data_IF_630305559123
#
_entry.id   IF_630305559123
#
_cell.length_a   1.000
_cell.length_b   1.000
_cell.length_c   1.000
_cell.angle_alpha   90.00
_cell.angle_beta   90.00
_cell.angle_gamma   90.00
#
_symmetry.space_group_name_H-M   'P 1'
#
loop_
_entity.id
_entity.type
_entity.pdbx_description
1 polymer ?
#
# COMPACT_ATOMS: atom_id res chain seq x y z
N UNK A 1 9.85 77.43 -8.03
CA UNK A 1 11.44 78.26 -8.46
C UNK A 1 12.00 76.75 -8.86
N UNK A 2 13.41 76.94 -9.14
CA UNK A 2 14.17 75.83 -9.70
C UNK A 2 14.10 74.85 -8.30
N UNK A 3 14.78 73.64 -8.26
CA UNK A 3 15.39 73.02 -9.62
C UNK A 3 15.24 71.28 -9.30
N UNK A 4 15.95 70.91 -10.36
CA UNK A 4 16.63 69.16 -10.10
C UNK A 4 17.89 69.15 -9.09
N UNK A 5 18.22 67.60 -9.21
CA UNK A 5 18.25 66.76 -9.55
C UNK A 5 18.44 65.84 -9.07
N UNK A 6 18.25 64.43 -9.78
CA UNK A 6 18.59 62.88 -9.04
C UNK A 6 19.77 62.38 -9.20
N UNK A 7 20.48 61.30 -8.43
CA UNK A 7 21.44 60.92 -8.60
C UNK A 7 21.27 59.20 -8.40
N UNK A 8 22.25 58.76 -9.01
CA UNK A 8 21.88 56.98 -8.97
C UNK A 8 23.58 56.55 -8.73
N UNK A 9 23.93 55.44 -8.79
CA UNK A 9 25.49 55.18 -8.27
C UNK A 9 26.49 54.96 -9.56
N UNK A 10 27.80 54.70 -9.68
CA UNK A 10 28.63 54.33 -10.37
C UNK A 10 29.22 53.22 -9.85
N UNK A 11 30.27 52.85 -11.18
CA UNK A 11 30.91 51.40 -10.95
C UNK A 11 32.44 51.32 -10.41
N UNK A 12 32.43 50.36 -9.27
CA UNK A 12 34.59 50.38 -8.74
C UNK A 12 34.99 49.72 -9.93
N UNK A 13 36.11 49.97 -10.62
CA UNK A 13 36.97 49.70 -11.58
C UNK A 13 38.20 49.04 -10.78
N UNK A 14 38.43 47.64 -11.42
CA UNK A 14 39.72 47.12 -10.83
C UNK A 14 41.13 48.47 -11.57
N UNK A 15 42.26 48.13 -11.08
CA UNK A 15 43.54 48.44 -11.59
C UNK A 15 44.57 47.32 -11.51
N UNK A 16 45.61 47.49 -12.14
CA UNK A 16 46.38 46.73 -12.34
C UNK A 16 47.98 47.35 -12.87
N UNK A 17 48.98 47.09 -12.45
CA UNK A 17 50.55 47.37 -13.14
C UNK A 17 50.90 48.61 -12.39
N UNK A 18 52.45 48.85 -12.08
CA UNK A 18 53.62 47.78 -11.60
C UNK A 18 54.06 48.40 -10.32
N UNK A 19 55.29 48.15 -9.52
CA UNK A 19 56.40 48.09 -10.89
C UNK A 19 57.81 47.34 -10.44
N UNK A 20 59.02 46.98 -10.39
CA UNK A 20 60.05 45.95 -10.33
C UNK A 20 60.84 46.96 -9.37
N UNK A 21 62.01 46.82 -8.70
CA UNK A 21 62.95 45.44 -9.07
C UNK A 21 63.77 45.20 -7.76
N UNK A 22 65.09 44.00 -8.04
CA UNK A 22 65.84 43.75 -7.88
C UNK A 22 65.76 42.41 -6.86
N UNK A 23 66.66 41.26 -7.26
CA UNK A 23 67.72 40.69 -7.82
C UNK A 23 69.21 40.21 -7.60
N UNK A 24 69.01 39.00 -7.97
CA UNK A 24 70.09 38.12 -7.61
C UNK A 24 70.19 36.64 -7.67
N UNK A 25 70.97 35.88 -8.03
CA UNK A 25 71.13 34.75 -8.18
C UNK A 25 72.54 34.03 -8.96
N UNK A 26 73.00 32.54 -9.25
CA UNK A 26 72.47 31.29 -8.01
C UNK A 26 74.39 30.99 -7.58
N UNK A 27 73.91 29.75 -7.06
CA UNK A 27 74.47 29.01 -6.90
C UNK A 27 74.98 27.42 -6.20
N UNK A 28 75.16 26.45 -6.66
CA UNK A 28 75.66 25.23 -6.56
C UNK A 28 75.27 24.28 -4.79
N UNK A 29 75.85 23.30 -5.47
CA UNK A 29 75.95 22.10 -4.22
C UNK A 29 74.96 20.71 -4.16
N UNK A 30 75.17 19.60 -3.50
CA UNK A 30 74.56 18.49 -4.05
C UNK A 30 74.46 17.41 -2.32
N UNK A 31 73.57 16.93 -2.41
CA UNK A 31 73.54 15.40 -1.64
C UNK A 31 74.26 15.96 0.11
N UNK A 32 73.94 14.86 1.14
CA UNK A 32 73.09 13.35 0.59
C UNK A 32 72.72 12.91 2.27
N UNK A 33 72.31 11.36 2.07
CA UNK A 33 71.68 11.14 3.51
C UNK A 33 71.81 10.91 4.52
N UNK A 34 71.21 11.01 5.18
CA UNK A 34 70.90 9.82 6.26
C UNK A 34 69.75 10.02 7.30
N UNK A 35 69.87 8.70 7.74
CA UNK A 35 68.74 7.69 8.37
C UNK A 35 69.10 7.40 9.64
N UNK A 36 67.97 7.71 10.67
CA UNK A 36 67.82 7.13 12.14
C UNK A 36 66.41 6.27 11.70
N UNK A 37 66.45 5.80 12.77
CA UNK A 37 64.88 4.78 13.36
C UNK A 37 65.11 5.04 14.64
N UNK A 38 64.34 5.38 15.78
CA UNK A 38 63.44 5.39 17.04
C UNK A 38 62.36 4.29 16.29
N UNK A 39 61.92 3.26 17.36
CA UNK A 39 60.43 2.56 17.00
C UNK A 39 60.41 2.11 18.61
N UNK A 40 59.40 3.01 19.37
CA UNK A 40 58.89 2.41 20.81
C UNK A 40 57.30 3.49 20.68
N UNK A 41 56.46 2.55 21.41
CA UNK A 41 55.41 2.57 21.13
C UNK A 41 54.00 2.68 22.72
N UNK A 42 53.44 3.71 22.57
CA UNK A 42 52.09 3.62 23.56
C UNK A 42 50.79 4.25 22.53
N UNK A 43 50.20 3.22 22.59
CA UNK A 43 48.37 2.97 22.32
C UNK A 43 47.75 3.74 23.33
N UNK A 44 46.64 4.38 22.67
CA UNK A 44 44.85 4.52 23.78
C UNK A 44 45.59 6.32 23.93
N UNK A 45 44.36 7.12 23.88
CA UNK A 45 43.24 6.85 23.16
C UNK A 45 42.65 9.05 23.59
N UNK A 46 41.52 8.95 22.98
CA UNK A 46 40.36 8.64 22.30
C UNK A 46 39.48 9.51 21.50
N UNK A 47 38.82 8.64 20.82
CA UNK A 47 37.48 9.57 19.29
C UNK A 47 37.56 10.63 19.44
N UNK A 48 38.28 11.15 17.96
CA UNK A 48 37.86 12.43 17.21
C UNK A 48 36.54 11.54 16.32
N UNK A 49 35.43 11.73 16.21
CA UNK A 49 34.39 11.40 15.21
C UNK A 49 34.46 12.74 14.19
N UNK A 50 35.25 12.56 13.23
CA UNK A 50 34.75 12.88 11.95
C UNK A 50 33.56 12.86 11.45
N UNK A 51 32.11 13.20 11.61
CA UNK A 51 30.80 12.58 10.98
C UNK A 51 30.97 12.86 9.78
N UNK A 52 30.98 11.89 9.08
CA UNK A 52 31.22 11.19 7.54
C UNK A 52 29.78 11.55 6.95
N UNK A 53 28.96 12.44 6.85
CA UNK A 53 27.49 12.55 6.36
C UNK A 53 27.66 11.80 5.07
N UNK A 54 26.92 10.47 5.38
CA UNK A 54 26.86 9.04 4.39
C UNK A 54 26.50 10.25 2.85
N UNK A 55 27.70 10.16 2.01
CA UNK A 55 27.57 11.28 0.28
C UNK A 55 26.45 10.99 0.14
N UNK A 56 25.80 12.01 -0.81
CA UNK A 56 24.89 11.36 -1.71
C UNK A 56 25.00 10.66 -3.14
N UNK A 57 26.01 9.71 -2.92
CA UNK A 57 26.23 9.04 -4.10
C UNK A 57 24.97 8.05 -4.44
N UNK A 58 24.43 7.80 -5.31
CA UNK A 58 23.06 7.78 -5.48
C UNK A 58 22.88 6.08 -5.00
N UNK A 59 21.61 6.45 -4.21
CA UNK A 59 21.10 5.34 -3.68
C UNK A 59 20.02 4.34 -4.65
N UNK A 60 21.21 3.98 -5.57
CA UNK A 60 20.71 2.98 -6.75
C UNK A 60 19.45 2.11 -6.38
N UNK A 61 18.51 1.12 -6.87
CA UNK A 61 17.53 0.31 -7.33
C UNK A 61 18.29 -0.75 -8.22
N UNK A 62 18.13 -2.22 -7.64
CA UNK A 62 18.31 -3.17 -8.18
C UNK A 62 17.36 -3.09 -9.62
N UNK A 63 16.14 -3.04 -9.35
CA UNK A 63 14.89 -2.86 -10.61
C UNK A 63 14.67 -4.35 -11.32
N UNK A 64 15.36 -5.35 -10.59
CA UNK A 64 15.31 -6.81 -11.00
C UNK A 64 15.94 -7.77 -10.64
N UNK A 65 16.64 -9.09 -11.03
CA UNK A 65 17.57 -9.90 -10.23
C UNK A 65 16.68 -10.64 -9.38
N UNK A 66 17.24 -12.11 -9.03
CA UNK A 66 16.68 -13.23 -8.39
C UNK A 66 16.30 -13.06 -7.16
N UNK A 67 16.93 -12.06 -6.31
CA UNK A 67 16.89 -11.91 -4.94
C UNK A 67 15.68 -10.77 -4.95
N UNK A 68 15.64 -9.53 -5.84
CA UNK A 68 14.58 -8.57 -5.55
C UNK A 68 12.92 -9.30 -5.88
N UNK A 69 12.98 -10.56 -7.25
CA UNK A 69 11.93 -11.19 -7.37
C UNK A 69 11.20 -11.82 -6.24
N UNK A 70 12.20 -12.62 -5.45
CA UNK A 70 12.25 -13.34 -4.61
C UNK A 70 11.66 -12.69 -3.26
N UNK A 71 11.84 -11.34 -2.77
CA UNK A 71 11.00 -10.00 -2.19
C UNK A 71 9.85 -9.82 -2.44
N UNK A 72 9.32 -9.93 -4.09
CA UNK A 72 8.02 -9.18 -4.76
C UNK A 72 7.14 -10.82 -4.73
N UNK A 73 7.57 -11.86 -5.05
CA UNK A 73 7.29 -13.07 -4.51
C UNK A 73 6.79 -13.68 -2.95
N UNK A 74 7.69 -13.37 -1.90
CA UNK A 74 7.34 -13.29 -0.62
C UNK A 74 6.49 -12.40 -0.27
N UNK A 75 6.57 -11.17 -0.62
CA UNK A 75 5.62 -10.08 -0.21
C UNK A 75 3.33 -10.48 -1.01
N UNK A 76 3.72 -11.46 -2.37
CA UNK A 76 2.81 -11.45 -2.73
C UNK A 76 2.25 -12.59 -1.86
N UNK A 77 2.92 -13.64 -1.61
CA UNK A 77 2.63 -14.54 -0.49
C UNK A 77 1.87 -14.55 0.77
N UNK A 78 2.32 -13.24 0.93
CA UNK A 78 1.94 -12.70 2.51
C UNK A 78 0.39 -11.70 1.94
N UNK A 79 0.71 -11.03 1.28
CA UNK A 79 -0.90 -10.75 0.64
C UNK A 79 -2.13 -11.48 0.37
N UNK A 80 -1.30 -12.73 -0.36
CA UNK A 80 -2.03 -13.94 -0.33
C UNK A 80 -3.06 -14.12 0.81
N UNK A 81 -1.95 -14.31 1.53
CA UNK A 81 -2.42 -14.88 3.05
C UNK A 81 -3.14 -13.88 4.00
N UNK A 82 -2.64 -12.72 3.76
CA UNK A 82 -3.45 -11.49 4.45
C UNK A 82 -4.60 -11.07 3.74
N UNK A 83 -4.96 -9.85 2.87
CA UNK A 83 -5.62 -9.12 2.39
C UNK A 83 -6.26 -10.53 1.31
N UNK A 84 -5.81 -11.63 1.12
CA UNK A 84 -6.59 -12.35 0.19
C UNK A 84 -7.61 -13.46 1.09
N UNK A 85 -7.46 -13.55 1.94
CA UNK A 85 -7.98 -14.70 3.44
C UNK A 85 -9.31 -13.25 4.15
N UNK A 86 -9.26 -11.86 3.64
CA UNK A 86 -10.36 -11.13 4.74
C UNK A 86 -11.32 -11.15 2.97
N UNK A 87 -11.04 -11.44 1.82
CA UNK A 87 -12.27 -11.50 1.07
C UNK A 87 -12.91 -12.56 1.66
N UNK A 88 -12.44 -13.72 2.17
CA UNK A 88 -13.35 -14.53 2.97
C UNK A 88 -14.63 -14.05 3.95
N UNK A 89 -14.94 -13.29 4.14
CA UNK A 89 -15.59 -12.49 5.14
C UNK A 89 -16.64 -12.97 4.66
N UNK A 90 -16.77 -12.72 3.74
CA UNK A 90 -18.47 -13.45 3.41
C UNK A 90 -19.40 -14.55 3.07
N UNK A 91 -17.98 -15.37 3.31
CA UNK A 91 -18.64 -16.75 3.88
C UNK A 91 -18.66 -16.96 5.56
N UNK A 92 -18.31 -16.14 6.00
CA UNK A 92 -17.88 -16.57 7.54
C UNK A 92 -19.20 -15.55 7.37
N UNK A 93 -19.66 -14.32 7.55
CA UNK A 93 -21.12 -14.00 7.91
C UNK A 93 -21.83 -14.81 7.65
N UNK A 94 -21.87 -15.55 6.20
CA UNK A 94 -23.50 -16.46 5.82
C UNK A 94 -23.27 -17.47 6.75
N UNK A 95 -22.31 -17.93 7.13
CA UNK A 95 -22.23 -19.73 8.46
C UNK A 95 -22.43 -18.68 9.58
N UNK A 96 -21.80 -17.78 9.86
CA UNK A 96 -22.29 -17.22 11.44
C UNK A 96 -23.78 -17.07 11.31
N UNK A 97 -24.72 -16.46 10.16
CA UNK A 97 -25.72 -16.21 10.64
C UNK A 97 -26.76 -17.81 10.17
N UNK A 98 -26.20 -18.68 9.84
CA UNK A 98 -26.93 -20.22 9.78
C UNK A 98 -26.46 -20.40 11.03
N UNK A 99 -25.14 -20.73 11.93
CA UNK A 99 -24.99 -21.59 12.50
C UNK A 99 -24.86 -20.45 14.18
N UNK A 100 -23.31 -19.97 14.33
CA UNK A 100 -22.78 -19.60 15.99
C UNK A 100 -23.24 -18.76 16.28
N UNK A 101 -23.90 -17.86 15.38
CA UNK A 101 -24.32 -16.54 15.71
C UNK A 101 -25.55 -16.50 15.10
N UNK A 102 -26.49 -16.95 14.96
CA UNK A 102 -28.05 -17.07 14.59
C UNK A 102 -28.99 -16.08 15.25
N UNK A 103 -28.79 -15.86 16.26
CA UNK A 103 -29.32 -14.80 17.28
C UNK A 103 -28.83 -13.36 17.11
N UNK A 104 -27.93 -13.06 16.38
CA UNK A 104 -27.36 -11.82 16.00
C UNK A 104 -27.96 -11.06 15.21
N UNK A 105 -27.72 -10.24 15.25
CA UNK A 105 -28.35 -9.36 13.63
C UNK A 105 -26.76 -9.73 12.72
N UNK A 106 -27.84 -9.02 10.85
CA UNK A 106 -26.61 -9.31 9.91
C UNK A 106 -25.82 -7.93 10.30
N UNK A 107 -26.00 -6.82 10.63
CA UNK A 107 -24.97 -5.70 11.17
C UNK A 107 -24.02 -6.16 12.06
N UNK A 108 -24.62 -7.04 13.24
CA UNK A 108 -23.64 -6.90 14.38
C UNK A 108 -22.45 -8.05 13.70
N UNK A 109 -22.79 -9.01 12.57
CA UNK A 109 -21.89 -9.72 12.81
C UNK A 109 -20.95 -9.09 11.73
N UNK A 110 -21.70 -8.06 10.69
CA UNK A 110 -20.57 -7.62 9.84
C UNK A 110 -19.56 -6.45 10.18
N UNK A 111 -19.64 -6.01 11.68
CA UNK A 111 -18.56 -5.62 12.27
C UNK A 111 -17.35 -6.15 12.83
N UNK A 112 -17.37 -8.03 12.47
CA UNK A 112 -15.84 -8.17 12.72
C UNK A 112 -15.22 -8.23 11.42
N UNK A 113 -15.73 -8.25 10.73
CA UNK A 113 -15.26 -8.15 8.58
C UNK A 113 -15.04 -6.20 8.99
N UNK A 114 -15.51 -5.63 9.15
CA UNK A 114 -15.50 -4.39 9.23
C UNK A 114 -13.64 -3.85 10.17
N UNK A 115 -13.98 -4.24 11.48
CA UNK A 115 -12.80 -4.02 11.93
C UNK A 115 -11.58 -4.87 11.75
N UNK A 116 -11.45 -6.25 11.06
CA UNK A 116 -10.74 -6.76 10.29
C UNK A 116 -9.85 -6.18 8.65
N UNK A 117 -10.90 -5.41 8.18
CA UNK A 117 -10.21 -3.93 6.94
C UNK A 117 -9.85 -3.14 7.94
N UNK A 118 -10.26 -2.41 8.74
CA UNK A 118 -10.26 -1.24 9.35
C UNK A 118 -8.64 -1.03 10.29
N UNK A 119 -8.32 -2.29 10.81
CA UNK A 119 -6.67 -2.68 11.30
C UNK A 119 -5.80 -3.26 10.78
N UNK A 120 -6.74 -4.05 9.30
CA UNK A 120 -5.43 -4.14 8.08
C UNK A 120 -5.03 -3.02 7.33
N UNK A 121 -5.72 -1.61 7.52
CA UNK A 121 -4.87 -0.64 6.92
C UNK A 121 -4.30 0.06 8.08
N UNK A 122 -4.83 0.29 9.30
CA UNK A 122 -4.53 1.38 10.40
C UNK A 122 -3.28 0.31 11.32
N UNK A 123 -3.02 -0.53 10.82
CA UNK A 123 -2.06 -1.42 11.52
C UNK A 123 -0.95 -1.03 10.56
N UNK A 124 -0.91 -0.32 9.31
CA UNK A 124 0.09 -0.36 8.34
C UNK A 124 1.35 0.90 9.07
N UNK A 125 0.79 1.87 9.84
CA UNK A 125 1.12 2.87 10.59
C UNK A 125 1.98 2.61 11.45
N UNK A 126 1.92 0.80 12.09
CA UNK A 126 2.85 0.66 13.35
C UNK A 126 3.65 -0.71 12.68
N UNK A 127 3.02 -1.35 11.71
CA UNK A 127 4.06 -2.35 10.55
C UNK A 127 5.30 -1.50 9.96
N UNK A 128 4.80 -0.20 8.72
CA UNK A 128 5.76 0.22 8.46
C UNK A 128 6.84 1.03 8.92
N UNK A 129 6.64 1.99 10.09
CA UNK A 129 7.56 2.46 10.42
C UNK A 129 8.43 1.38 11.60
N UNK A 130 7.80 -0.08 12.08
CA UNK A 130 8.50 -0.80 12.20
C UNK A 130 10.02 -1.72 11.53
N UNK A 131 9.41 -1.53 10.45
CA UNK A 131 10.04 -2.22 9.00
C UNK A 131 11.39 -1.22 8.60
N UNK A 132 10.82 0.00 9.10
CA UNK A 132 11.95 0.85 8.47
C UNK A 132 13.10 1.00 9.63
N UNK A 133 12.45 0.71 11.11
CA UNK A 133 13.37 0.66 12.34
C UNK A 133 13.88 -0.63 12.76
N UNK A 134 13.53 -1.61 12.03
CA UNK A 134 14.15 -3.13 12.61
C UNK A 134 14.71 -4.30 11.20
N UNK A 135 13.72 -3.51 9.70
CA UNK A 135 13.94 -4.34 8.78
C UNK A 135 13.25 -5.61 8.96
N UNK A 136 12.60 -6.04 7.69
CA UNK A 136 12.06 -7.53 7.91
C UNK A 136 12.14 -8.55 9.05
N UNK A 137 12.87 -8.40 9.89
CA UNK A 137 12.50 -9.28 11.87
C UNK A 137 11.18 -8.91 11.84
N UNK A 138 10.32 -8.14 11.71
CA UNK A 138 9.16 -7.61 12.14
C UNK A 138 8.10 -8.44 11.51
N UNK A 139 8.71 -8.86 10.49
CA UNK A 139 7.28 -9.58 9.69
C UNK A 139 7.36 -11.24 10.84
N UNK A 140 8.09 -11.77 11.35
CA UNK A 140 7.99 -12.72 12.57
C UNK A 140 6.78 -13.03 13.31
N UNK A 141 7.13 -11.89 14.24
CA UNK A 141 6.25 -11.74 15.23
C UNK A 141 4.69 -11.51 14.73
N UNK A 142 4.36 -10.36 13.83
CA UNK A 142 3.25 -10.16 13.18
C UNK A 142 2.90 -11.38 12.28
N UNK A 143 3.27 -12.31 11.92
CA UNK A 143 2.93 -13.91 10.81
C UNK A 143 2.72 -14.64 11.75
N UNK A 144 3.35 -14.72 13.27
CA UNK A 144 3.29 -15.63 14.16
C UNK A 144 1.87 -15.58 14.97
N UNK A 145 1.66 -13.93 15.27
CA UNK A 145 0.85 -13.82 15.46
C UNK A 145 -0.79 -13.74 14.98
N UNK A 146 -0.82 -13.56 13.75
CA UNK A 146 -1.88 -13.80 12.73
C UNK A 146 -2.28 -15.20 12.54
N UNK A 147 -1.40 -16.31 12.03
CA UNK A 147 -1.79 -17.47 12.53
C UNK A 147 -2.48 -18.24 13.76
N UNK A 148 -1.97 -17.63 14.98
CA UNK A 148 -2.58 -17.55 16.27
C UNK A 148 -4.10 -17.18 16.40
N UNK A 149 -4.34 -16.00 15.21
CA UNK A 149 -5.61 -15.42 15.38
C UNK A 149 -6.62 -15.97 14.49
N UNK A 150 -6.21 -16.92 13.55
CA UNK A 150 -6.97 -17.68 12.92
C UNK A 150 -6.96 -19.37 13.61
N UNK A 151 -5.95 -19.51 14.22
CA UNK A 151 -6.19 -20.64 15.16
C UNK A 151 -7.49 -20.29 16.27
N UNK A 152 -7.26 -19.59 16.71
CA UNK A 152 -8.12 -18.80 18.49
C UNK A 152 -9.58 -19.03 17.07
N UNK A 153 -9.90 -18.14 15.84
CA UNK A 153 -10.76 -18.01 15.52
C UNK A 153 -11.51 -18.98 15.55
N UNK A 154 -10.75 -20.74 15.00
CA UNK A 154 -11.09 -21.91 15.30
C UNK A 154 -12.17 -22.29 15.93
N UNK A 155 -11.62 -21.84 17.45
CA UNK A 155 -12.69 -22.48 18.52
C UNK A 155 -13.62 -21.08 19.08
N UNK A 156 -13.88 -20.14 18.30
CA UNK A 156 -14.86 -19.29 18.70
C UNK A 156 -16.47 -20.13 18.60
N UNK A 157 -16.95 -19.33 19.45
CA UNK A 157 -18.66 -19.64 19.60
C UNK A 157 -19.43 -18.62 20.11
N UNK A 158 -18.97 -17.36 20.45
CA UNK A 158 -19.70 -16.38 20.69
C UNK A 158 -18.81 -15.17 20.29
N UNK A 159 -19.96 -13.80 20.08
CA UNK A 159 -19.66 -12.79 18.67
C UNK A 159 -18.72 -12.14 19.60
N UNK A 160 -18.35 -12.23 20.98
CA UNK A 160 -17.20 -11.09 21.68
C UNK A 160 -16.06 -12.03 21.14
N UNK A 161 -15.37 -13.21 20.72
CA UNK A 161 -14.91 -14.37 21.10
C UNK A 161 -14.07 -14.03 19.35
N UNK A 162 -14.96 -13.86 18.26
CA UNK A 162 -14.72 -13.28 17.04
C UNK A 162 -14.35 -12.14 16.83
N UNK A 163 -14.96 -11.00 17.43
CA UNK A 163 -14.52 -9.68 17.34
C UNK A 163 -13.52 -9.32 17.92
N UNK A 164 -12.87 -10.58 18.76
CA UNK A 164 -11.57 -9.79 19.23
C UNK A 164 -10.28 -11.01 18.61
N UNK A 165 -10.56 -12.33 18.12
CA UNK A 165 -9.96 -13.22 17.50
C UNK A 165 -9.44 -12.72 16.04
N UNK A 166 -10.61 -12.87 15.13
CA UNK A 166 -10.75 -12.31 13.69
C UNK A 166 -10.66 -11.01 13.18
N UNK A 167 -11.51 -10.09 14.30
CA UNK A 167 -11.41 -9.08 13.84
C UNK A 167 -10.51 -8.24 14.45
N UNK A 168 -10.29 -7.74 15.81
CA UNK A 168 -9.36 -6.69 16.05
C UNK A 168 -7.59 -7.94 16.01
N UNK A 169 -7.66 -8.56 16.76
CA UNK A 169 -6.36 -9.47 16.61
C UNK A 169 -5.85 -9.79 15.09
N UNK A 170 -6.37 -10.49 14.40
CA UNK A 170 -6.46 -10.87 13.11
C UNK A 170 -6.00 -9.68 12.34
N UNK A 171 -7.16 -8.86 12.37
CA UNK A 171 -7.04 -7.36 11.30
C UNK A 171 -5.54 -6.52 11.89
N UNK A 172 -4.83 -6.53 13.32
CA UNK A 172 -3.84 -6.00 13.23
C UNK A 172 -2.79 -6.83 13.65
N UNK A 173 -2.65 -7.97 13.45
CA UNK A 173 -1.72 -8.77 12.81
C UNK A 173 -1.31 -8.99 11.35
N UNK A 174 -2.40 -8.87 10.59
CA UNK A 174 -2.30 -8.79 9.19
C UNK A 174 -1.61 -7.18 8.61
N UNK A 175 -2.03 -6.24 9.33
CA UNK A 175 -1.67 -5.42 8.70
C UNK A 175 -0.85 -4.82 9.39
N UNK A 176 -0.33 -5.21 10.40
CA UNK A 176 1.41 -5.37 10.89
C UNK A 176 2.37 -6.33 9.90
N UNK A 177 1.84 -6.93 9.04
CA UNK A 177 2.65 -8.26 8.39
C UNK A 177 2.39 -7.45 6.65
N UNK A 178 1.29 -6.78 6.51
CA UNK A 178 1.21 -6.18 5.01
C UNK A 178 2.03 -4.79 4.87
N UNK A 179 2.46 -3.68 5.95
CA UNK A 179 3.11 -2.80 5.54
C UNK A 179 4.75 -3.18 5.31
N UNK A 180 5.48 -3.97 6.28
CA UNK A 180 6.68 -4.34 6.00
C UNK A 180 7.08 -5.32 4.69
N UNK A 181 6.08 -5.74 4.16
CA UNK A 181 6.25 -6.87 2.47
C UNK A 181 5.55 -6.13 1.69
N UNK A 182 5.27 -4.65 1.39
CA UNK A 182 4.93 -3.76 0.61
C UNK A 182 5.96 -2.94 0.49
N UNK A 183 6.71 -2.69 2.22
CA UNK A 183 7.64 -1.40 2.15
C UNK A 183 8.76 -2.13 1.34
N UNK A 184 9.54 -3.36 1.96
CA UNK A 184 10.33 -4.04 1.52
C UNK A 184 10.51 -4.11 -0.37
N UNK A 185 9.85 -4.27 -0.90
CA UNK A 185 8.76 -4.45 -2.74
C UNK A 185 10.02 -3.00 -3.16
N UNK A 186 9.22 -1.63 -2.54
CA UNK A 186 9.60 -0.34 -2.78
C UNK A 186 10.81 -0.08 -2.69
N UNK A 187 11.76 -0.73 -1.80
CA UNK A 187 13.14 -0.45 -1.66
C UNK A 187 14.01 -1.11 -2.78
N UNK A 188 13.45 -2.37 -3.33
CA UNK A 188 14.79 -2.74 -4.82
C UNK A 188 13.91 -2.41 -6.29
N UNK A 189 12.93 -1.78 -6.34
CA UNK A 189 11.99 -1.22 -7.67
C UNK A 189 12.25 0.17 -7.53
N UNK A 190 13.14 0.94 -8.47
CA UNK A 190 12.18 2.34 -8.66
C UNK A 190 11.79 2.43 -10.28
N UNK A 191 12.34 2.10 -11.12
CA UNK A 191 11.65 2.00 -12.79
C UNK A 191 10.89 1.05 -12.65
N UNK A 192 10.98 -0.37 -12.44
CA UNK A 192 9.86 -1.10 -12.30
C UNK A 192 9.08 -1.24 -11.07
N UNK A 193 8.81 -0.03 -10.49
CA UNK A 193 7.70 -0.42 -8.98
C UNK A 193 6.21 -0.46 -9.21
N UNK A 194 5.41 0.32 -10.43
CA UNK A 194 4.37 -0.04 -10.21
C UNK A 194 4.38 -1.42 -11.15
N UNK A 195 5.41 -2.13 -11.45
CA UNK A 195 5.24 -3.50 -11.99
C UNK A 195 5.39 -4.52 -10.71
N UNK A 196 6.39 -4.28 -10.36
CA UNK A 196 7.10 -5.05 -8.77
C UNK A 196 5.61 -4.83 -7.58
N UNK A 197 5.13 -3.99 -7.59
CA UNK A 197 3.94 -3.80 -6.55
C UNK A 197 2.92 -4.01 -7.05
N UNK A 198 2.49 -4.24 -8.21
CA UNK A 198 0.96 -4.69 -9.37
C UNK A 198 1.16 -6.02 -8.62
N UNK A 199 2.70 -6.93 -9.08
CA UNK A 199 2.40 -8.12 -9.15
C UNK A 199 2.62 -9.08 -7.30
N UNK A 200 2.93 -7.63 -6.58
CA UNK A 200 2.96 -8.62 -4.74
C UNK A 200 1.67 -8.04 -4.35
N UNK A 201 0.91 -6.91 -4.83
CA UNK A 201 -0.72 -6.78 -4.27
C UNK A 201 -1.64 -7.52 -5.40
N UNK A 202 -1.32 -8.16 -6.46
CA UNK A 202 -1.97 -9.33 -7.41
C UNK A 202 -2.23 -10.95 -6.60
N UNK A 203 -1.21 -10.79 -5.35
CA UNK A 203 -1.33 -12.27 -4.90
C UNK A 203 -2.79 -11.87 -3.98
N UNK A 204 -2.86 -10.54 -3.60
CA UNK A 204 -4.18 -10.80 -2.44
C UNK A 204 -5.28 -11.06 -3.79
N UNK A 205 -5.53 -10.93 -4.77
CA UNK A 205 -6.45 -11.16 -5.83
C UNK A 205 -6.82 -12.66 -5.65
N UNK A 206 -5.60 -13.65 -6.17
CA UNK A 206 -5.32 -15.30 -6.35
C UNK A 206 -6.13 -15.88 -4.35
N UNK A 207 -5.43 -15.09 -3.89
CA UNK A 207 -5.63 -15.62 -2.56
C UNK A 207 -7.59 -15.22 -2.16
N UNK A 208 -8.01 -13.76 -2.69
CA UNK A 208 -9.48 -13.13 -2.54
C UNK A 208 -10.49 -14.59 -3.50
N UNK A 209 -9.79 -15.36 -4.38
CA UNK A 209 -10.69 -16.42 -5.01
C UNK A 209 -10.63 -17.61 -4.32
N UNK A 210 -9.17 -18.45 -4.10
CA UNK A 210 -8.96 -19.50 -3.72
C UNK A 210 -9.70 -19.93 -2.08
N UNK A 211 -9.49 -18.70 -1.40
CA UNK A 211 -10.43 -19.25 0.35
C UNK A 211 -11.16 -18.98 0.67
N UNK A 212 -12.46 -17.92 -0.27
CA UNK A 212 -13.87 -17.92 -0.31
C UNK A 212 -14.11 -19.35 -0.86
N UNK A 213 -13.41 -20.25 -1.68
CA UNK A 213 -14.00 -21.23 -2.08
C UNK A 213 -13.94 -22.32 -1.72
N UNK A 214 -12.73 -22.32 -1.17
CA UNK A 214 -12.24 -23.56 -0.41
C UNK A 214 -13.00 -23.21 1.11
N UNK A 215 -12.69 -22.66 1.35
CA UNK A 215 -13.52 -22.16 2.88
C UNK A 215 -15.09 -22.91 3.01
N UNK A 216 -15.93 -21.93 1.84
CA UNK A 216 -17.35 -22.39 1.94
C UNK A 216 -17.08 -24.13 1.58
N UNK A 217 -16.20 -24.97 0.81
CA UNK A 217 -16.79 -26.06 0.22
C UNK A 217 -16.05 -27.22 1.53
N UNK A 218 -15.36 -26.45 2.99
CA UNK A 218 -14.89 -27.34 3.77
C UNK A 218 -15.84 -27.21 4.83
N UNK A 219 -16.68 -25.49 5.12
CA UNK A 219 -17.71 -25.52 6.36
C UNK A 219 -18.82 -26.09 5.78
N UNK A 220 -19.41 -26.49 4.19
CA UNK A 220 -20.62 -27.55 3.97
C UNK A 220 -20.36 -28.77 3.93
N UNK A 221 -18.80 -29.16 4.33
CA UNK A 221 -19.03 -30.44 4.79
C UNK A 221 -19.07 -30.78 5.73
N UNK A 222 -20.11 -31.96 5.79
CA UNK A 222 -20.36 -32.59 7.08
C UNK A 222 -19.64 -33.37 8.07
N UNK A 223 -18.59 -34.14 7.83
CA UNK A 223 -17.23 -34.56 8.66
C UNK A 223 -16.38 -33.61 8.89
N UNK A 224 -16.24 -32.12 8.25
CA UNK A 224 -15.18 -31.28 8.95
C UNK A 224 -16.04 -30.38 9.87
N UNK A 225 -16.97 -29.74 9.55
CA UNK A 225 -17.81 -28.56 10.77
C UNK A 225 -16.71 -27.38 10.33
N UNK A 226 -17.15 -26.52 11.52
CA UNK A 226 -16.50 -25.37 11.29
C UNK A 226 -14.73 -25.03 11.71
N UNK A 227 -14.78 -25.75 13.00
CA UNK A 227 -13.27 -25.66 13.87
C UNK A 227 -12.18 -26.58 12.85
N UNK A 228 -12.94 -27.59 12.23
CA UNK A 228 -11.47 -28.42 11.17
C UNK A 228 -11.24 -26.87 9.84
N UNK A 229 -12.31 -26.70 9.67
CA UNK A 229 -12.42 -25.72 8.04
C UNK A 229 -11.39 -25.02 8.07
N UNK A 230 -11.93 -24.04 9.08
CA UNK A 230 -10.67 -22.51 9.76
C UNK A 230 -9.57 -23.15 10.26
N UNK A 231 -8.73 -24.71 10.61
CA UNK A 231 -7.48 -24.84 11.08
C UNK A 231 -6.99 -25.30 9.97
N UNK A 232 -7.51 -25.95 8.86
CA UNK A 232 -6.91 -26.00 7.71
C UNK A 232 -6.66 -25.03 6.77
N UNK A 233 -7.78 -23.67 6.92
CA UNK A 233 -7.07 -22.36 6.48
C UNK A 233 -5.67 -22.17 7.21
N UNK A 234 -5.85 -21.98 8.33
CA UNK A 234 -4.51 -21.67 9.35
C UNK A 234 -3.22 -22.30 8.69
N UNK A 235 -3.42 -23.58 8.57
CA UNK A 235 -2.14 -24.70 7.92
C UNK A 235 -1.73 -24.07 6.58
N UNK A 236 -2.79 -23.77 5.86
CA UNK A 236 -2.06 -23.36 4.40
C UNK A 236 -1.49 -21.93 4.67
N UNK A 237 -2.41 -21.27 5.28
CA UNK A 237 -1.89 -19.50 5.79
C UNK A 237 -0.11 -19.77 6.65
N UNK A 238 -0.19 -20.79 6.89
CA UNK A 238 0.91 -21.03 7.52
C UNK A 238 2.24 -21.33 6.79
N UNK A 239 2.24 -22.38 5.57
CA UNK A 239 2.77 -23.78 4.59
C UNK A 239 3.14 -22.28 3.57
N UNK A 240 2.40 -20.86 3.05
CA UNK A 240 2.73 -20.35 2.52
C UNK A 240 2.98 -18.59 3.49
N UNK A 241 3.03 -18.78 4.70
CA UNK A 241 3.45 -17.33 4.99
C UNK A 241 4.89 -17.56 5.52
N UNK A 242 5.40 -19.11 6.32
CA UNK A 242 6.63 -19.17 6.79
C UNK A 242 7.49 -18.82 5.76
N UNK A 243 7.34 -19.24 4.15
CA UNK A 243 8.45 -19.38 2.92
C UNK A 243 8.69 -17.55 2.79
N UNK A 244 7.39 -17.34 2.49
CA UNK A 244 7.20 -15.38 2.21
C UNK A 244 7.94 -14.91 3.04
N UNK A 245 7.89 -14.93 4.50
CA UNK A 245 8.56 -14.14 5.46
C UNK A 245 10.15 -14.20 5.20
N UNK A 246 10.74 -15.61 5.29
CA UNK A 246 12.12 -15.88 5.09
C UNK A 246 12.52 -15.61 3.54
N UNK A 247 11.61 -15.44 2.44
CA UNK A 247 11.94 -14.62 1.26
C UNK A 247 11.71 -13.23 1.75
N UNK A 248 11.43 -12.33 2.28
CA UNK A 248 11.49 -10.99 2.32
C UNK A 248 12.85 -10.54 3.52
N UNK A 249 13.41 -9.75 3.01
CA UNK A 249 14.45 -8.84 3.26
C UNK A 249 14.57 -7.37 3.44
N UNK A 250 14.72 -6.72 4.20
CA UNK A 250 15.06 -5.10 3.95
C UNK A 250 16.30 -4.95 3.26
N UNK A 251 16.61 -3.71 2.07
CA UNK A 251 17.55 -3.58 1.66
C UNK A 251 18.19 -2.35 2.03
N UNK A 252 17.65 -1.57 2.85
CA UNK A 252 18.15 -0.27 3.48
C UNK A 252 18.20 -0.22 4.74
N UNK A 253 19.54 0.31 5.45
CA UNK A 253 20.13 0.32 6.57
C UNK A 253 18.68 0.73 7.50
N UNK A 254 18.58 0.71 8.71
CA UNK A 254 17.37 0.66 9.70
C UNK A 254 17.53 2.21 10.26
N UNK A 255 16.08 2.85 10.53
CA UNK A 255 16.12 3.94 10.82
C UNK A 255 15.88 4.21 12.54
N UNK A 256 17.17 5.39 12.39
CA UNK A 256 16.38 4.64 14.61
C UNK A 256 15.91 6.02 15.14
N UNK A 257 15.41 7.04 14.28
CA UNK A 257 14.70 8.16 15.00
C UNK A 257 13.36 8.57 15.33
N UNK A 258 12.93 8.64 13.88
CA UNK A 258 10.91 8.96 14.17
C UNK A 258 10.06 7.66 13.90
N UNK A 259 9.02 7.35 14.29
CA UNK A 259 7.71 6.47 13.99
C UNK A 259 6.95 7.30 13.41
N UNK A 260 6.62 8.37 13.32
CA UNK A 260 5.35 9.15 12.73
C UNK A 260 6.51 10.33 11.98
N UNK A 261 6.05 11.15 10.59
CA UNK A 261 6.47 11.87 9.76
C UNK A 261 5.21 13.10 9.89
N UNK A 262 5.31 13.46 10.83
CA UNK A 262 4.31 15.19 11.02
C UNK A 262 4.46 16.16 9.78
N UNK A 263 5.77 16.12 9.37
CA UNK A 263 5.56 17.13 8.02
C UNK A 263 5.37 16.33 6.53
N UNK A 264 5.34 15.32 6.43
CA UNK A 264 4.24 14.75 5.30
C UNK A 264 3.11 15.36 5.29
N UNK A 265 2.53 15.15 6.12
CA UNK A 265 1.04 15.86 5.76
C UNK A 265 1.01 17.74 6.03
N UNK A 266 2.28 18.14 6.37
CA UNK A 266 2.60 19.37 5.42
C UNK A 266 2.73 19.42 3.89
N UNK A 267 3.40 18.15 3.21
CA UNK A 267 3.46 18.30 1.89
C UNK A 267 2.41 18.29 1.10
N UNK A 268 2.14 18.79 0.24
CA UNK A 268 0.61 19.22 -0.51
C UNK A 268 0.92 17.67 -1.59
N UNK A 269 1.47 17.70 -1.98
CA UNK A 269 1.42 16.47 -2.69
C UNK A 269 1.44 15.06 -2.28
N UNK A 270 1.36 15.32 -0.67
CA UNK A 270 1.06 13.88 -0.11
C UNK A 270 -0.52 14.12 0.12
N UNK A 271 -0.93 15.49 0.82
CA UNK A 271 -1.88 15.53 1.25
C UNK A 271 -3.16 15.34 0.75
N UNK A 272 -2.69 16.00 -0.57
CA UNK A 272 -4.12 15.71 -1.84
C UNK A 272 -3.78 14.30 -2.35
N UNK A 273 -2.91 13.24 -2.73
CA UNK A 273 -2.85 11.92 -2.60
C UNK A 273 -3.84 11.20 -2.07
N UNK A 274 -3.49 11.59 -0.34
CA UNK A 274 -3.83 10.73 0.51
C UNK A 274 -5.93 10.60 0.01
N UNK A 275 -6.31 12.34 -0.21
CA UNK A 275 -7.54 12.92 -0.06
C UNK A 275 -8.17 12.20 -1.60
N UNK A 276 -7.18 11.97 -2.46
CA UNK A 276 -7.91 11.15 -3.89
C UNK A 276 -7.95 9.95 -3.06
N UNK A 277 -6.58 9.17 -2.64
CA UNK A 277 -7.15 8.07 -2.23
C UNK A 277 -8.34 7.11 -1.51
N UNK A 278 -8.56 8.36 -0.17
CA UNK A 278 -9.37 8.18 0.41
C UNK A 278 -10.85 8.17 0.13
N UNK A 279 -10.99 9.13 -0.85
CA UNK A 279 -12.19 9.26 -2.15
C UNK A 279 -12.52 7.85 -2.86
N UNK A 280 -11.54 7.38 -3.41
CA UNK A 280 -11.34 6.49 -4.70
C UNK A 280 -11.88 5.26 -3.48
N UNK A 281 -11.27 4.71 -2.53
CA UNK A 281 -11.91 3.92 -1.42
C UNK A 281 -12.85 3.85 -0.66
N UNK A 282 -13.93 5.10 -0.62
CA UNK A 282 -14.71 5.41 0.00
C UNK A 282 -15.98 4.77 -0.79
N UNK A 283 -16.16 4.69 -1.82
CA UNK A 283 -16.64 4.27 -3.06
C UNK A 283 -16.41 3.23 -3.70
N UNK A 284 -15.19 2.71 -3.67
CA UNK A 284 -14.40 1.22 -4.82
C UNK A 284 -15.63 0.17 -3.95
N UNK A 285 -15.88 -0.25 -2.53
CA UNK A 285 -16.64 -0.82 -1.48
C UNK A 285 -17.76 -0.97 -2.32
N UNK A 286 -18.89 -0.01 -2.76
CA UNK A 286 -19.76 -0.31 -2.96
C UNK A 286 -20.44 -1.21 -4.17
N UNK A 287 -20.07 -1.23 -5.22
CA UNK A 287 -19.87 -2.40 -5.82
C UNK A 287 -19.64 -3.94 -5.52
N UNK A 288 -18.27 -3.94 -4.85
CA UNK A 288 -17.83 -5.36 -4.36
C UNK A 288 -19.08 -5.95 -3.28
N UNK A 289 -19.59 -5.21 -2.41
CA UNK A 289 -20.92 -6.02 -1.93
C UNK A 289 -22.38 -6.16 -2.10
N UNK A 290 -22.48 -5.46 -2.53
CA UNK A 290 -24.02 -4.83 -3.60
C UNK A 290 -24.22 -5.86 -4.71
N UNK A 291 -23.18 -6.34 -5.25
CA UNK A 291 -23.47 -6.59 -6.83
C UNK A 291 -24.20 -8.40 -6.90
N UNK A 292 -23.73 -9.05 -5.93
CA UNK A 292 -24.48 -9.78 -5.64
C UNK A 292 -26.00 -9.98 -5.35
N UNK A 293 -26.01 -9.20 -4.53
CA UNK A 293 -27.65 -9.07 -4.31
C UNK A 293 -28.81 -8.17 -5.57
N UNK A 294 -27.81 -6.96 -6.07
CA UNK A 294 -28.58 -6.64 -7.08
C UNK A 294 -28.49 -7.89 -8.74
N UNK A 295 -27.75 -8.69 -8.52
CA UNK A 295 -27.98 -10.16 -9.46
C UNK A 295 -29.04 -10.93 -9.26
N UNK A 296 -28.95 -11.15 -7.98
CA UNK A 296 -30.29 -11.90 -7.63
C UNK A 296 -31.78 -11.45 -8.15
N UNK A 297 -31.76 -9.73 -7.70
CA UNK A 297 -33.05 -9.41 -7.57
C UNK A 297 -33.04 -8.89 -9.32
N UNK A 298 -32.59 -8.73 -10.11
CA UNK A 298 -32.84 -9.34 -11.10
C UNK A 298 -32.35 -10.42 -12.55
N UNK A 299 -32.85 -11.71 -11.49
CA UNK A 299 -33.19 -13.21 -11.49
C UNK A 299 -31.64 -13.83 -12.28
N UNK A 300 -30.40 -13.48 -11.46
CA UNK A 300 -29.02 -14.33 -11.20
C UNK A 300 -29.35 -15.16 -10.58
N UNK A 301 -29.00 -16.94 -10.49
CA UNK A 301 -29.00 -17.38 -9.78
C UNK A 301 -28.32 -17.20 -8.52
N UNK A 302 -28.79 -17.60 -7.08
CA UNK A 302 -27.76 -17.66 -6.13
C UNK A 302 -26.34 -17.96 -6.51
N UNK A 303 -26.10 -19.29 -6.51
CA UNK A 303 -24.97 -19.79 -6.94
C UNK A 303 -23.67 -18.80 -7.92
N UNK A 304 -24.82 -18.56 -9.11
CA UNK A 304 -23.77 -17.89 -10.26
C UNK A 304 -23.47 -16.41 -9.31
N UNK A 305 -24.23 -15.84 -8.81
CA UNK A 305 -24.47 -14.26 -7.92
C UNK A 305 -23.29 -14.72 -6.97
N UNK A 306 -22.95 -15.80 -5.99
CA UNK A 306 -21.57 -15.62 -5.55
C UNK A 306 -20.32 -16.02 -5.86
N UNK A 307 -20.57 -16.66 -7.35
CA UNK A 307 -19.25 -16.34 -8.00
C UNK A 307 -18.66 -15.19 -8.60
N UNK A 308 -19.79 -14.02 -8.69
CA UNK A 308 -19.42 -13.06 -9.13
C UNK A 308 -18.27 -11.69 -8.46
N UNK A 309 -18.17 -12.39 -7.12
CA UNK A 309 -17.02 -12.44 -6.14
C UNK A 309 -15.57 -12.59 -6.87
N UNK A 310 -15.43 -14.43 -6.76
CA UNK A 310 -14.35 -14.66 -7.56
C UNK A 310 -14.27 -14.24 -8.90
N UNK A 311 -15.06 -14.09 -9.60
CA UNK A 311 -15.13 -13.47 -11.21
C UNK A 311 -14.16 -11.53 -10.97
N UNK A 312 -14.63 -11.37 -9.89
CA UNK A 312 -14.10 -9.33 -9.83
C UNK A 312 -12.55 -9.98 -9.23
N UNK A 313 -12.34 -10.66 -8.02
CA UNK A 313 -11.42 -11.36 -7.90
C UNK A 313 -10.09 -11.52 -8.76
N UNK A 314 -11.02 -12.05 -9.63
CA UNK A 314 -9.56 -12.88 -11.05
C UNK A 314 -9.79 -11.79 -11.96
N UNK A 315 -10.64 -10.98 -11.69
CA UNK A 315 -10.00 -10.06 -12.93
C UNK A 315 -9.63 -8.63 -11.44
N UNK A 316 -9.24 -8.67 -10.75
CA UNK A 316 -8.52 -7.30 -10.36
C UNK A 316 -7.40 -7.92 -10.08
N UNK A 317 -6.99 -9.72 -10.10
CA UNK A 317 -5.37 -10.01 -10.70
C UNK A 317 -4.77 -9.07 -11.72
N UNK A 318 -5.46 -9.12 -12.79
CA UNK A 318 -4.98 -8.87 -14.12
C UNK A 318 -4.91 -7.01 -14.28
N UNK A 319 -6.18 -6.55 -13.32
CA UNK A 319 -6.19 -4.99 -13.10
C UNK A 319 -4.95 -4.65 -12.14
N UNK A 320 -4.56 -5.21 -11.37
CA UNK A 320 -3.38 -5.08 -10.30
C UNK A 320 -2.25 -4.82 -10.79
N UNK A 321 -1.81 -5.55 -12.17
CA UNK A 321 -0.42 -6.04 -12.61
C UNK A 321 -0.61 -5.25 -13.85
N UNK A 322 -1.51 -5.20 -14.97
CA UNK A 322 -1.27 -4.87 -16.10
C UNK A 322 -1.39 -3.15 -15.90
N UNK A 323 -1.88 -2.09 -15.27
CA UNK A 323 -2.47 -0.70 -14.76
C UNK A 323 -0.82 -0.82 -14.15
N UNK A 324 0.02 -1.59 -13.30
CA UNK A 324 0.84 -1.43 -12.50
C UNK A 324 2.43 -1.44 -13.50
N UNK A 325 2.46 -1.97 -14.47
CA UNK A 325 3.50 -2.03 -15.89
C UNK A 325 3.25 -1.14 -16.17
N UNK A 326 2.03 -0.76 -16.79
CA UNK A 326 1.48 0.72 -17.71
C UNK A 326 2.05 1.76 -16.56
N UNK A 327 1.91 1.96 -15.42
CA UNK A 327 2.18 2.98 -14.54
C UNK A 327 4.16 3.33 -15.05
N UNK A 328 4.47 2.29 -14.95
CA UNK A 328 6.09 2.32 -14.87
C UNK A 328 6.10 3.26 -16.40
N UNK A 329 5.20 3.24 -17.34
CA UNK A 329 5.61 3.56 -18.60
C UNK A 329 5.11 5.15 -18.88
N UNK A 330 4.00 5.43 -18.55
CA UNK A 330 3.07 6.70 -18.51
C UNK A 330 2.65 7.70 -17.33
N UNK A 331 3.70 7.31 -16.32
CA UNK A 331 3.79 7.53 -14.95
C UNK A 331 2.56 7.47 -13.69
N UNK A 332 2.94 7.37 -12.95
CA UNK A 332 2.31 6.87 -11.52
C UNK A 332 0.89 7.22 -11.15
N UNK A 333 1.26 8.52 -11.22
CA UNK A 333 -0.21 9.55 -11.05
C UNK A 333 -0.96 9.19 -12.11
N UNK A 334 -0.46 9.51 -13.31
CA UNK A 334 -1.47 9.70 -14.42
C UNK A 334 -2.19 7.72 -14.71
N UNK A 335 -2.03 6.81 -14.38
CA UNK A 335 -2.41 6.09 -14.39
C UNK A 335 -3.44 5.97 -13.39
N UNK A 336 -3.06 6.52 -12.02
CA UNK A 336 -3.79 6.44 -11.19
C UNK A 336 -5.29 7.41 -11.15
N UNK A 337 -4.70 7.88 -11.94
CA UNK A 337 -6.22 9.19 -12.09
C UNK A 337 -7.18 8.70 -13.21
N UNK A 338 -6.96 7.78 -14.27
CA UNK A 338 -7.32 6.94 -15.09
C UNK A 338 -7.97 5.84 -14.60
N UNK A 339 -7.57 5.01 -13.88
CA UNK A 339 -8.65 3.93 -13.38
C UNK A 339 -9.16 4.63 -12.41
N UNK A 340 -9.03 5.31 -11.75
CA UNK A 340 -9.84 6.25 -10.38
C UNK A 340 -11.14 6.49 -11.88
N UNK A 341 -11.24 7.72 -12.68
CA UNK A 341 -11.83 7.69 -13.57
C UNK A 341 -13.32 6.85 -14.17
N UNK A 342 -12.00 5.19 -14.76
CA UNK A 342 -12.89 4.51 -15.85
C UNK A 342 -13.61 3.76 -14.39
N UNK A 343 -13.08 3.36 -13.09
CA UNK A 343 -13.76 2.75 -12.05
C UNK A 343 -15.55 3.54 -11.50
N UNK A 344 -15.08 4.85 -11.37
CA UNK A 344 -16.32 5.98 -11.20
C UNK A 344 -17.46 5.77 -12.71
N UNK A 345 -16.86 5.96 -13.43
CA UNK A 345 -17.81 5.55 -14.42
C UNK A 345 -18.30 4.45 -14.79
N UNK A 346 -17.65 3.39 -14.39
CA UNK A 346 -18.64 1.95 -14.39
C UNK A 346 -19.37 1.61 -13.46
N UNK A 347 -19.53 2.24 -12.21
CA UNK A 347 -20.19 2.46 -11.49
C UNK A 347 -21.39 3.30 -11.42
N UNK A 348 -21.45 4.61 -12.01
CA UNK A 348 -22.60 5.22 -13.27
C UNK A 348 -23.33 3.96 -13.72
N UNK A 349 -22.37 3.65 -14.89
CA UNK A 349 -23.28 2.29 -15.91
C UNK A 349 -24.27 1.30 -15.32
N UNK A 350 -23.72 1.27 -14.26
CA UNK A 350 -24.10 -0.51 -13.55
C UNK A 350 -25.56 -0.59 -13.68
N UNK A 351 -26.27 0.58 -13.15
CA UNK A 351 -27.46 0.41 -12.50
C UNK A 351 -28.31 0.35 -14.07
N UNK A 352 -28.08 0.28 -15.20
CA UNK A 352 -28.36 -0.53 -16.36
C UNK A 352 -28.49 -1.78 -17.00
N UNK A 353 -27.59 -2.26 -16.10
CA UNK A 353 -27.20 -3.58 -16.77
C UNK A 353 -28.25 -4.47 -15.86
N UNK A 354 -28.41 -4.94 -16.65
CA UNK A 354 -29.85 -5.97 -15.65
C UNK A 354 -29.62 -7.59 -16.16
N UNK A 355 -28.88 -7.72 -17.29
CA UNK A 355 -28.36 -9.09 -17.97
C UNK A 355 -27.19 -10.09 -17.44
N UNK A 356 -27.69 -11.39 -16.85
CA UNK A 356 -26.93 -11.87 -16.41
C UNK A 356 -25.43 -12.22 -17.09
N UNK A 357 -25.50 -12.00 -18.50
CA UNK A 357 -24.59 -11.59 -19.02
C UNK A 357 -23.71 -10.52 -19.08
N UNK A 358 -24.13 -9.31 -18.85
CA UNK A 358 -23.72 -7.87 -19.17
C UNK A 358 -23.69 -7.42 -17.53
N UNK A 359 -24.04 -8.77 -16.42
CA UNK A 359 -23.39 -7.98 -15.29
C UNK A 359 -21.95 -8.99 -14.81
N UNK A 360 -21.75 -10.12 -15.52
CA UNK A 360 -20.77 -10.81 -15.93
C UNK A 360 -19.39 -9.90 -16.16
N UNK A 361 -19.85 -9.86 -17.48
CA UNK A 361 -18.81 -8.07 -17.86
C UNK A 361 -18.63 -7.34 -17.28
N UNK A 362 -19.26 -6.55 -16.13
CA UNK A 362 -19.18 -5.69 -15.52
C UNK A 362 -18.47 -5.80 -14.19
N UNK A 363 -18.95 -7.25 -13.95
CA UNK A 363 -17.72 -7.79 -12.73
C UNK A 363 -16.35 -8.01 -13.40
N UNK A 364 -16.50 -8.34 -14.26
CA UNK A 364 -14.95 -8.69 -14.63
C UNK A 364 -14.28 -6.40 -15.21
N UNK A 365 -14.76 -5.92 -15.51
CA UNK A 365 -14.49 -4.51 -16.10
C UNK A 365 -14.13 -3.76 -15.05
N UNK A 366 -14.98 -4.00 -13.75
CA UNK A 366 -14.93 -3.35 -12.24
C UNK A 366 -13.66 -3.82 -11.73
N UNK A 367 -13.67 -4.90 -11.81
CA UNK A 367 -12.49 -6.01 -11.02
C UNK A 367 -11.19 -5.62 -11.24
N UNK A 368 -10.98 -5.41 -13.06
CA UNK A 368 -10.13 -4.42 -13.26
C UNK A 368 -9.77 -3.57 -12.61
N UNK A 369 -10.59 -2.62 -12.80
CA UNK A 369 -10.53 -1.18 -12.44
C UNK A 369 -10.46 -0.71 -11.34
N UNK A 370 -10.85 -1.02 -10.27
CA UNK A 370 -11.25 -1.42 -9.09
C UNK A 370 -9.72 -1.94 -8.53
N UNK A 371 -8.81 -3.46 -8.61
CA UNK A 371 -7.75 -3.65 -8.63
C UNK A 371 -6.40 -3.23 -8.61
N UNK A 372 -6.91 -1.91 -9.81
CA UNK A 372 -5.37 -1.17 -9.93
C UNK A 372 -5.60 -0.14 -8.80
N UNK A 373 -6.66 0.54 -8.44
CA UNK A 373 -6.26 1.49 -7.50
C UNK A 373 -5.51 1.21 -6.05
N UNK A 374 -6.15 -0.20 -5.63
CA UNK A 374 -5.56 -0.94 -4.78
C UNK A 374 -4.17 -0.90 -4.78
N UNK A 375 -3.51 -1.38 -6.24
CA UNK A 375 -1.86 -1.44 -6.47
C UNK A 375 -1.47 -0.07 -6.36
N UNK A 376 -1.86 1.10 -7.00
CA UNK A 376 -1.60 2.39 -7.61
C UNK A 376 -1.38 3.10 -6.58
N UNK A 377 -2.55 3.34 -4.92
CA UNK A 377 -2.51 3.65 -4.27
C UNK A 377 -0.96 3.64 -3.34
N UNK A 378 -0.27 1.91 -3.63
CA UNK A 378 0.55 1.78 -2.48
C UNK A 378 2.07 2.46 -3.15
N UNK A 379 1.93 2.28 -4.73
CA UNK A 379 2.65 2.83 -5.71
C UNK A 379 2.96 3.97 -5.54
N UNK A 380 1.86 4.83 -5.51
CA UNK A 380 1.83 6.29 -5.17
C UNK A 380 2.20 6.88 -4.04
N UNK A 381 1.62 6.05 -3.25
CA UNK A 381 2.38 6.68 -1.47
C UNK A 381 3.71 6.73 -1.57
N UNK A 382 4.72 5.36 -2.01
CA UNK A 382 6.26 5.12 -2.00
C UNK A 382 6.68 5.89 -2.91
N UNK A 383 6.35 6.72 -3.73
CA UNK A 383 6.89 7.60 -5.01
C UNK A 383 7.17 9.51 -4.04
N UNK A 384 6.39 9.46 -2.98
CA UNK A 384 6.50 10.82 -2.26
C UNK A 384 7.37 11.07 -1.34
N UNK A 385 8.28 10.30 -1.09
CA UNK A 385 10.03 10.39 0.28
C UNK A 385 10.76 10.36 -0.42
N UNK A 386 11.48 11.72 -0.14
CA UNK A 386 12.24 12.13 -0.91
C UNK A 386 14.13 11.02 -0.35
N UNK A 387 13.63 10.68 1.15
CA UNK A 387 14.40 9.77 1.56
C UNK A 387 13.85 8.01 1.58
N UNK A 388 14.56 7.19 0.65
CA UNK A 388 13.52 6.12 0.56
C UNK A 388 13.56 5.24 2.21
N UNK A 389 14.22 5.64 2.74
CA UNK A 389 14.43 4.93 4.24
C UNK A 389 12.96 5.26 5.63
N UNK A 390 12.26 6.51 4.49
CA UNK A 390 11.45 6.75 5.05
C UNK A 390 9.70 6.10 4.23
N UNK A 391 9.55 5.19 3.56
CA UNK A 391 9.05 4.76 2.71
C UNK A 391 7.74 3.85 3.37
N UNK A 392 8.09 3.06 4.17
CA UNK A 392 7.44 2.18 5.46
C UNK A 392 6.69 3.32 6.29
N UNK A 393 6.92 4.36 6.41
CA UNK A 393 6.52 5.50 7.48
C UNK A 393 4.94 6.27 6.48
N UNK A 394 6.09 6.39 5.32
CA UNK A 394 4.61 7.45 4.53
C UNK A 394 3.72 6.43 3.88
N UNK A 395 3.93 5.30 3.74
CA UNK A 395 2.83 4.26 3.35
C UNK A 395 1.82 4.16 4.48
N UNK A 396 2.34 3.74 5.60
CA UNK A 396 1.86 3.62 6.89
C UNK A 396 0.88 4.77 7.18
N UNK A 397 1.55 6.13 7.33
CA UNK A 397 0.73 7.02 7.80
C UNK A 397 -0.84 7.19 6.89
N UNK A 398 0.01 6.88 5.36
CA UNK A 398 -1.18 7.39 3.87
C UNK A 398 -2.45 6.23 4.37
N UNK A 399 -2.22 4.81 4.18
CA UNK A 399 -2.60 3.92 4.10
C UNK A 399 -3.70 3.47 5.64
N UNK A 400 -3.18 4.02 6.94
CA UNK A 400 -3.80 4.35 8.64
C UNK A 400 -4.47 5.50 7.84
N UNK A 401 -4.39 6.55 7.56
CA UNK A 401 -5.40 8.10 6.81
C UNK A 401 -6.71 7.08 6.20
N UNK A 402 -6.24 6.08 4.55
CA UNK A 402 -7.29 5.88 3.90
C UNK A 402 -8.12 4.54 4.96
N UNK A 403 -7.81 4.19 5.93
CA UNK A 403 -8.35 2.98 7.00
C UNK A 403 -10.12 3.64 7.14
N UNK A 404 -9.90 4.58 7.55
CA UNK A 404 -11.24 5.26 7.80
C UNK A 404 -12.20 5.50 6.21
N UNK A 405 -11.84 5.87 5.56
CA UNK A 405 -13.25 5.62 4.57
C UNK A 405 -13.17 4.00 3.88
N UNK A 406 -12.35 2.99 4.47
CA UNK A 406 -12.99 1.65 4.14
C UNK A 406 -14.15 1.34 5.30
N UNK A 407 -14.05 2.26 6.44
CA UNK A 407 -14.34 1.92 7.93
C UNK A 407 -15.85 2.33 7.77
N UNK A 408 -16.17 4.10 7.38
CA UNK A 408 -17.03 4.51 7.19
C UNK A 408 -18.37 4.50 5.88
N UNK A 409 -17.37 3.96 4.59
CA UNK A 409 -18.43 3.56 3.50
C UNK A 409 -19.18 2.59 3.33
N UNK A 410 -19.03 1.69 3.64
CA UNK A 410 -20.36 0.77 4.08
C UNK A 410 -21.09 0.96 5.01
N UNK A 411 -21.12 2.06 6.51
CA UNK A 411 -22.44 2.22 7.04
C UNK A 411 -22.83 3.09 6.03
N UNK A 412 -22.31 4.02 5.25
CA UNK A 412 -23.32 5.07 4.89
C UNK A 412 -23.67 4.51 3.37
N UNK A 413 -23.34 3.22 2.80
CA UNK A 413 -23.80 2.89 1.97
C UNK A 413 -25.15 2.48 2.06
N UNK A 414 -25.30 1.28 3.51
CA UNK A 414 -26.53 0.82 4.00
C UNK A 414 -27.11 1.75 4.12
N UNK A 415 -27.26 3.09 4.88
CA UNK A 415 -27.97 4.20 4.86
C UNK A 415 -28.87 4.65 3.98
N UNK A 416 -27.95 4.46 2.84
CA UNK A 416 -28.56 5.00 1.49
C UNK A 416 -29.89 3.80 1.04
N UNK A 417 -29.31 2.67 0.76
CA UNK A 417 -30.12 1.49 0.49
C UNK A 417 -31.43 1.41 1.28
N UNK A 418 -31.12 1.27 2.72
CA UNK A 418 -32.32 1.61 3.55
C UNK A 418 -33.27 2.82 3.42
N UNK A 419 -32.57 4.04 3.27
CA UNK A 419 -33.67 4.91 3.26
C UNK A 419 -34.04 5.06 1.67
N UNK A 420 -33.70 4.38 1.08
CA UNK A 420 -34.22 5.21 -1.04
C UNK A 420 -34.56 3.61 -1.64
N UNK A 421 -34.26 2.75 -0.78
CA UNK A 421 -35.36 1.27 -1.47
C UNK A 421 -34.54 0.68 -2.94
N UNK A 422 -33.22 1.54 -3.06
CA UNK A 422 -32.16 1.49 -4.35
C UNK A 422 -31.37 1.95 -4.55
N UNK A 423 -30.75 1.04 -5.23
CA UNK A 423 -29.30 1.24 -5.59
C UNK A 423 -28.40 2.30 -6.25
N UNK A 424 -29.76 2.99 -6.82
CA UNK A 424 -29.56 4.82 -7.55
C UNK A 424 -28.58 5.47 -6.81
N UNK A 425 -28.70 5.86 -5.73
CA UNK A 425 -28.41 7.29 -4.63
C UNK A 425 -26.89 6.30 -3.91
N UNK A 426 -26.64 5.13 -4.15
CA UNK A 426 -26.00 4.49 -3.82
C UNK A 426 -24.40 4.52 -5.02
N UNK A 427 -25.28 4.16 -6.15
CA UNK A 427 -24.38 4.04 -7.50
C UNK A 427 -23.79 5.75 -7.59
N UNK A 428 -24.96 6.59 -7.55
CA UNK A 428 -24.66 8.29 -7.37
C UNK A 428 -23.33 8.91 -6.76
N UNK A 429 -23.84 8.66 -5.57
CA UNK A 429 -22.77 8.35 -4.22
C UNK A 429 -21.63 7.77 -4.45
N UNK A 430 -21.17 7.03 -5.00
CA UNK A 430 -19.76 6.02 -5.37
C UNK A 430 -19.23 6.64 -6.62
N UNK A 431 -19.65 6.72 -7.28
CA UNK A 431 -19.58 7.19 -8.77
C UNK A 431 -19.05 8.67 -8.56
N UNK A 432 -19.65 9.44 -8.02
CA UNK A 432 -18.71 10.98 -7.87
C UNK A 432 -18.11 11.15 -6.70
N UNK A 433 -17.39 10.40 -5.78
CA UNK A 433 -16.70 10.65 -4.87
C UNK A 433 -15.40 9.86 -5.53
N UNK A 434 -15.33 8.79 -6.62
CA UNK A 434 -14.42 7.96 -7.17
C UNK A 434 -13.79 8.57 -8.25
N UNK A 435 -14.68 9.18 -9.18
CA UNK A 435 -14.36 10.26 -10.08
C UNK A 435 -13.88 11.75 -9.81
N UNK A 436 -14.38 11.95 -8.60
CA UNK A 436 -13.17 13.40 -7.55
C UNK A 436 -12.46 12.87 -7.69
N UNK A 437 -12.43 11.88 -6.76
CA UNK A 437 -11.17 10.86 -5.92
C UNK A 437 -9.92 10.69 -7.21
N UNK A 438 -9.83 10.14 -8.61
CA UNK A 438 -9.35 10.65 -9.87
C UNK A 438 -9.00 11.93 -10.34
N UNK A 439 -9.64 12.67 -10.43
CA UNK A 439 -9.60 14.12 -10.99
C UNK A 439 -8.81 15.10 -9.80
N UNK A 440 -8.79 15.33 -8.76
CA UNK A 440 -7.95 15.18 -7.50
C UNK A 440 -6.51 15.07 -7.84
N UNK A 441 -6.05 14.05 -8.44
CA UNK A 441 -4.98 13.73 -8.97
C UNK A 441 -4.19 14.61 -9.65
N UNK A 442 -5.07 15.20 -10.71
CA UNK A 442 -4.53 15.74 -11.98
C UNK A 442 -3.38 16.91 -11.74
N UNK A 443 -4.46 18.16 -10.41
CA UNK A 443 -3.67 19.25 -9.84
C UNK A 443 -2.39 18.88 -9.54
N UNK A 444 -1.97 18.09 -8.96
CA UNK A 444 -0.32 17.21 -8.65
C UNK A 444 0.34 17.60 -9.32
N UNK A 445 -0.17 17.39 -10.92
CA UNK A 445 0.78 17.16 -11.95
C UNK A 445 0.91 18.58 -12.74
N UNK A 446 -0.22 18.90 -12.61
CA UNK A 446 -0.25 20.60 -12.84
C UNK A 446 1.06 20.98 -12.22
N UNK A 447 1.15 21.53 -11.03
CA UNK A 447 2.37 21.75 -9.97
C UNK A 447 3.56 21.69 -10.21
N UNK A 448 3.63 20.23 -11.04
CA UNK A 448 5.18 20.11 -11.33
C UNK A 448 5.71 19.79 -12.36
N UNK A 449 4.65 20.93 -13.76
CA UNK A 449 5.29 21.36 -14.61
C UNK A 449 4.51 19.73 -15.65
N UNK A 450 3.13 19.83 -15.96
CA UNK A 450 2.48 19.52 -16.92
C UNK A 450 1.49 17.93 -16.90
N UNK A 451 0.32 18.24 -16.97
CA UNK A 451 -0.49 16.73 -17.27
C UNK A 451 0.69 16.14 -17.77
N UNK A 452 0.85 15.70 -18.80
CA UNK A 452 2.05 14.55 -19.87
C UNK A 452 2.89 14.25 -19.17
N UNK A 453 3.34 14.70 -18.05
CA UNK A 453 4.90 15.17 -17.60
C UNK A 453 4.84 13.36 -16.68
N UNK A 454 5.76 12.97 -17.30
CA UNK A 454 6.02 11.48 -15.97
C UNK A 454 6.44 11.77 -14.98
N UNK A 455 5.81 11.37 -13.59
CA UNK A 455 5.81 11.72 -12.07
C UNK A 455 5.23 10.54 -11.64
#
# INVERSE_FOLDING_TARGET
MASQQTQQPEKTHINLTDIKANGASPGDSEMDIERSVDVEEKVSDETGETGETPSAAMMTFPDGGARAWAVTAGAAGLLFCTFGYINAFGVYQEYYQSHQLKHRSPSDISWIGSLQVFFLFSGSAIGGPLFDRFGAKVIWPAATLYVFSVMMTSICSEYWEFMLAQGVLGGIATGMTMAPGTTAVSQYFDKKRGAAMGLCVAGSSVGGVIFPIALSKMLYNPTLGFGWSVRIIAFIVLAILLPSSAAIRARLPPRKKAFFIPSAFKESRYVTLILSAFLMILGVFIPIFYLPTYAVEHGMSAELSSDLVSILNGASFFGRVIPGVMADKVGRLNMFAVVGICTGILIFCWQRITTNAGIIVFAVLYGFFSGAIVSLVTTCLSSVPRDPRNIGTYMGMGMATVAFSALIGPPINGALVDKYHSFDQVSIFSGVVVVVGGILVLPIKYVNGGLWKKI
#
